data_IF_754519640450
#
_entry.id   IF_754519640450
#
_cell.length_a   1.000
_cell.length_b   1.000
_cell.length_c   1.000
_cell.angle_alpha   90.00
_cell.angle_beta   90.00
_cell.angle_gamma   90.00
#
_symmetry.space_group_name_H-M   'P 1'
#
loop_
_entity.id
_entity.type
_entity.pdbx_description
1 polymer ?
#
# COMPACT_ATOMS: atom_id res chain seq x y z
N UNK A 1 5.93 -18.82 -3.77
CA UNK A 1 6.03 -17.00 -3.41
C UNK A 1 5.89 -15.93 -5.00
N UNK A 2 7.07 -16.19 -5.37
CA UNK A 2 7.28 -15.70 -6.62
C UNK A 2 5.95 -16.29 -7.88
N UNK A 3 5.54 -17.11 -7.99
CA UNK A 3 4.69 -17.29 -8.80
C UNK A 3 3.37 -16.32 -8.44
N UNK A 4 2.94 -16.30 -7.07
CA UNK A 4 1.95 -15.54 -6.67
C UNK A 4 2.27 -14.34 -6.65
N UNK A 5 3.37 -13.22 -6.80
CA UNK A 5 3.92 -12.03 -7.05
C UNK A 5 3.73 -11.81 -8.32
N UNK A 6 4.06 -12.59 -9.25
CA UNK A 6 3.83 -12.67 -11.00
C UNK A 6 1.97 -12.41 -10.87
N UNK A 7 1.40 -13.28 -10.44
CA UNK A 7 -0.22 -13.21 -10.76
C UNK A 7 -0.89 -12.18 -9.95
N UNK A 8 -0.51 -11.51 -9.10
CA UNK A 8 -0.95 -10.34 -8.55
C UNK A 8 -1.09 -9.36 -9.39
N UNK A 9 0.63 -8.85 -9.65
CA UNK A 9 1.32 -7.92 -10.63
C UNK A 9 0.27 -8.01 -11.68
N UNK A 10 0.12 -8.68 -12.18
CA UNK A 10 -0.74 -9.35 -13.77
C UNK A 10 -2.22 -8.45 -13.84
N UNK A 11 -2.61 -9.25 -12.98
CA UNK A 11 -3.97 -9.03 -12.21
C UNK A 11 -3.96 -7.62 -11.91
N UNK A 12 -3.58 -6.61 -11.44
CA UNK A 12 -3.83 -5.59 -10.70
C UNK A 12 -3.13 -4.89 -12.25
N UNK A 13 -2.62 -5.09 -12.95
CA UNK A 13 -2.27 -4.60 -14.23
C UNK A 13 -3.55 -4.60 -15.50
N UNK A 14 -4.04 -5.79 -15.39
CA UNK A 14 -5.66 -6.08 -16.01
C UNK A 14 -6.70 -5.17 -15.49
N UNK A 15 -6.57 -5.10 -14.10
CA UNK A 15 -7.95 -4.36 -13.41
C UNK A 15 -7.31 -2.76 -13.69
N UNK A 16 -6.37 -1.74 -14.16
CA UNK A 16 -6.16 -1.00 -13.73
C UNK A 16 -6.43 0.03 -15.09
N UNK A 17 -5.96 -1.32 -16.03
CA UNK A 17 -6.07 -1.09 -17.55
C UNK A 17 -7.87 -1.04 -17.57
N UNK A 18 -8.58 -2.03 -17.16
CA UNK A 18 -9.97 -1.83 -17.37
C UNK A 18 -10.34 -0.76 -16.86
N UNK A 19 -10.04 -0.25 -15.12
CA UNK A 19 -10.95 0.68 -14.48
C UNK A 19 -10.16 2.12 -15.85
N UNK A 20 -9.05 2.07 -15.91
CA UNK A 20 -8.57 3.57 -16.83
C UNK A 20 -9.81 3.45 -17.91
N UNK A 21 -9.73 2.75 -18.80
CA UNK A 21 -10.15 3.09 -19.51
C UNK A 21 -12.06 3.37 -19.60
N UNK A 22 -12.48 2.49 -18.57
CA UNK A 22 -14.07 2.65 -18.09
C UNK A 22 -14.11 4.27 -17.56
N UNK A 23 -12.84 4.73 -16.70
CA UNK A 23 -13.00 6.36 -16.33
C UNK A 23 -12.82 7.30 -17.22
N UNK A 24 -12.13 7.12 -18.41
CA UNK A 24 -11.66 8.13 -19.21
C UNK A 24 -12.68 8.55 -20.54
N UNK A 25 -13.21 6.68 -21.40
CA UNK A 25 -13.64 6.42 -22.01
C UNK A 25 -15.64 6.21 -22.07
N UNK A 26 -15.70 5.53 -20.99
CA UNK A 26 -17.23 5.37 -20.51
C UNK A 26 -17.48 7.16 -19.55
N UNK A 27 -17.49 6.53 -18.14
CA UNK A 27 -17.97 7.80 -17.24
C UNK A 27 -17.64 9.41 -17.28
N UNK A 28 -16.00 9.79 -18.05
CA UNK A 28 -16.01 11.17 -17.85
C UNK A 28 -16.63 11.76 -19.23
N UNK A 29 -16.68 11.34 -20.58
CA UNK A 29 -17.83 11.73 -21.61
C UNK A 29 -19.15 12.43 -21.06
N UNK A 30 -19.44 11.69 -19.84
CA UNK A 30 -21.12 11.90 -19.61
C UNK A 30 -21.06 12.80 -18.77
N UNK A 31 -20.05 14.04 -18.36
CA UNK A 31 -19.53 15.25 -17.14
C UNK A 31 -18.39 15.87 -18.14
N UNK A 32 -17.75 15.66 -18.79
CA UNK A 32 -17.11 16.72 -19.32
C UNK A 32 -16.72 16.77 -20.82
N UNK A 33 -16.97 17.95 -21.45
CA UNK A 33 -17.35 17.63 -22.83
C UNK A 33 -16.11 17.03 -23.35
N UNK A 34 -16.28 16.51 -24.37
CA UNK A 34 -15.37 15.88 -25.29
C UNK A 34 -14.54 16.46 -26.07
N UNK A 35 -13.03 16.54 -25.07
CA UNK A 35 -11.48 17.20 -26.06
C UNK A 35 -11.74 18.96 -25.38
N UNK A 36 -12.11 19.13 -24.47
CA UNK A 36 -12.49 20.42 -23.97
C UNK A 36 -10.89 20.30 -23.08
N UNK A 37 -10.58 21.44 -22.37
CA UNK A 37 -9.16 21.29 -21.42
C UNK A 37 -9.67 20.55 -20.39
N UNK A 38 -11.01 20.32 -19.78
CA UNK A 38 -11.25 19.78 -18.37
C UNK A 38 -10.88 18.49 -18.37
N UNK A 39 -11.91 17.41 -19.59
CA UNK A 39 -11.59 16.45 -20.23
C UNK A 39 -10.13 16.27 -20.07
N UNK A 40 -9.27 16.76 -20.89
CA UNK A 40 -7.77 16.44 -20.94
C UNK A 40 -7.04 16.69 -19.45
N UNK A 41 -7.30 17.74 -19.13
CA UNK A 41 -6.96 17.08 -17.78
C UNK A 41 -7.44 16.22 -16.39
N UNK A 42 -8.61 15.63 -16.75
CA UNK A 42 -9.48 14.43 -16.14
C UNK A 42 -8.32 13.20 -16.74
N UNK A 43 -7.95 12.65 -17.53
CA UNK A 43 -7.76 12.09 -18.38
C UNK A 43 -6.14 11.94 -18.06
N UNK A 44 -4.95 13.04 -18.31
CA UNK A 44 -3.88 13.53 -17.88
C UNK A 44 -3.51 12.74 -16.18
N UNK A 45 -4.41 12.94 -15.18
CA UNK A 45 -4.27 12.93 -14.02
C UNK A 45 -4.93 11.44 -13.77
N UNK A 46 -6.02 10.84 -14.09
CA UNK A 46 -6.54 9.50 -14.22
C UNK A 46 -4.73 9.00 -15.10
N UNK A 47 -4.23 9.17 -15.76
CA UNK A 47 -3.59 8.70 -16.36
C UNK A 47 -2.14 8.64 -15.54
N UNK A 48 -1.89 9.17 -14.83
CA UNK A 48 -0.70 9.87 -13.70
C UNK A 48 -1.13 9.28 -12.67
N UNK A 49 -1.83 8.75 -12.28
CA UNK A 49 -2.39 8.46 -10.93
C UNK A 49 -2.57 6.92 -11.26
N UNK A 50 -2.89 6.07 -12.85
CA UNK A 50 -2.63 5.03 -12.96
C UNK A 50 -1.22 4.90 -13.17
N UNK A 51 -0.46 5.13 -13.91
CA UNK A 51 1.06 5.04 -13.68
C UNK A 51 1.67 5.03 -12.57
N UNK A 52 1.52 5.67 -11.66
CA UNK A 52 2.14 5.54 -10.03
C UNK A 52 1.67 4.28 -9.43
N UNK A 53 0.34 4.08 -9.59
CA UNK A 53 0.03 2.68 -8.80
C UNK A 53 0.14 1.68 -9.38
N UNK A 54 0.95 1.45 -10.58
CA UNK A 54 1.25 0.47 -11.59
C UNK A 54 2.86 0.41 -11.31
N UNK A 55 3.06 1.58 -11.40
CA UNK A 55 5.24 1.35 -10.78
C UNK A 55 5.46 1.21 -9.50
N UNK A 56 4.24 2.04 -8.66
CA UNK A 56 4.72 1.62 -7.11
C UNK A 56 4.24 0.56 -6.33
N UNK A 57 3.28 -0.70 -7.35
CA UNK A 57 3.40 -2.01 -6.82
C UNK A 57 4.49 -2.90 -8.00
N UNK A 58 4.79 -2.60 -8.89
CA UNK A 58 5.81 -3.42 -9.31
C UNK A 58 6.80 -3.57 -8.47
N UNK A 59 7.66 -1.69 -8.34
CA UNK A 59 8.33 -2.04 -7.87
C UNK A 59 8.34 -2.78 -6.01
N UNK A 60 7.28 -2.32 -5.13
CA UNK A 60 6.63 -2.92 -3.94
C UNK A 60 6.87 -4.80 -4.06
N UNK A 61 6.28 -5.00 -5.09
CA UNK A 61 6.45 -6.52 -5.61
C UNK A 61 7.70 -7.29 -5.73
N UNK A 62 8.60 -6.37 -6.40
CA UNK A 62 9.88 -6.80 -7.05
C UNK A 62 10.80 -6.32 -6.43
N UNK A 63 11.07 -5.74 -5.49
CA UNK A 63 12.12 -5.31 -4.71
C UNK A 63 12.27 -5.81 -3.17
N UNK A 64 13.07 -6.93 -2.97
CA UNK A 64 13.65 -7.66 -2.13
C UNK A 64 13.78 -7.32 -0.68
N UNK A 65 12.72 -7.47 0.07
CA UNK A 65 13.92 -6.64 1.46
C UNK A 65 14.67 -7.91 2.12
N UNK A 66 14.51 -9.16 1.76
CA UNK A 66 14.87 -10.45 2.92
C UNK A 66 16.67 -9.92 3.18
N UNK A 67 17.21 -10.83 3.96
CA UNK A 67 18.26 -10.81 4.53
C UNK A 67 19.29 -12.03 3.26
N UNK A 68 18.58 -13.03 2.60
CA UNK A 68 19.59 -13.87 2.26
C UNK A 68 20.36 -13.51 1.05
N UNK A 69 20.98 -12.53 0.40
CA UNK A 69 21.62 -12.16 0.12
C UNK A 69 23.28 -11.43 0.34
N UNK A 70 22.77 -11.47 1.60
CA UNK A 70 23.69 -10.31 2.83
C UNK A 70 24.98 -11.20 3.33
N UNK A 71 26.16 -11.29 3.17
CA UNK A 71 26.59 -11.88 4.18
C UNK A 71 26.85 -10.90 5.14
N UNK A 72 26.31 -11.55 6.24
CA UNK A 72 26.80 -10.67 7.49
C UNK A 72 27.23 -10.85 8.71
N UNK A 73 27.77 -12.47 8.59
CA UNK A 73 28.66 -12.83 10.19
C UNK A 73 30.01 -11.78 9.54
N UNK A 74 30.40 -11.56 9.35
CA UNK A 74 31.83 -10.41 9.74
C UNK A 74 31.31 -8.72 9.73
N UNK A 75 30.37 -8.51 9.72
CA UNK A 75 29.52 -7.61 9.85
C UNK A 75 28.18 -7.23 11.42
N UNK A 76 28.69 -8.67 11.93
CA UNK A 76 27.83 -8.54 13.26
C UNK A 76 28.14 -7.56 14.02
N UNK A 77 26.99 -6.83 14.53
CA UNK A 77 27.42 -5.77 16.10
C UNK A 77 26.85 -6.69 17.51
N UNK A 78 27.14 -5.90 18.57
CA UNK A 78 26.92 -6.60 20.08
C UNK A 78 25.39 -6.64 19.85
N UNK A 79 24.33 -6.06 19.37
CA UNK A 79 23.07 -5.58 19.48
C UNK A 79 22.38 -6.76 18.43
N UNK A 80 22.99 -7.61 17.46
CA UNK A 80 22.30 -8.11 16.74
C UNK A 80 22.13 -9.24 17.27
N UNK A 81 21.00 -10.19 16.88
CA UNK A 81 20.31 -11.47 17.06
C UNK A 81 20.89 -12.36 16.22
N UNK A 82 20.23 -13.52 16.65
CA UNK A 82 20.36 -14.64 15.72
C UNK A 82 19.29 -15.13 15.49
N UNK A 83 18.88 -15.69 14.46
CA UNK A 83 17.64 -16.75 13.43
C UNK A 83 17.78 -18.08 13.83
N UNK A 84 17.58 -18.84 14.64
CA UNK A 84 17.81 -20.49 14.29
C UNK A 84 17.56 -21.34 12.65
N UNK A 85 15.90 -20.63 12.43
CA UNK A 85 15.15 -20.71 11.45
C UNK A 85 16.41 -20.77 9.69
N UNK A 86 16.62 -19.49 9.40
CA UNK A 86 17.48 -18.77 9.30
C UNK A 86 18.80 -19.14 9.18
N UNK A 87 19.24 -19.67 10.32
CA UNK A 87 20.84 -19.78 9.98
C UNK A 87 21.42 -18.58 10.04
N UNK A 88 21.03 -17.17 10.55
CA UNK A 88 21.44 -16.22 10.14
C UNK A 88 21.75 -15.27 11.35
N UNK A 89 22.74 -14.67 11.43
CA UNK A 89 22.83 -13.35 12.24
C UNK A 89 21.37 -11.90 12.15
N UNK A 90 21.24 -11.43 12.73
CA UNK A 90 19.67 -10.48 12.45
C UNK A 90 20.81 -8.93 12.76
N UNK A 91 20.89 -8.06 12.10
CA UNK A 91 20.88 -6.60 12.74
C UNK A 91 19.82 -6.08 13.65
N UNK A 92 19.56 -5.44 14.49
CA UNK A 92 18.46 -4.53 15.01
C UNK A 92 17.27 -3.96 13.84
N UNK A 93 16.10 -4.61 14.23
CA UNK A 93 15.14 -4.23 13.74
C UNK A 93 14.64 -5.37 12.56
N UNK A 94 15.37 -5.83 12.47
CA UNK A 94 15.14 -7.29 11.41
C UNK A 94 14.08 -8.15 12.22
N UNK A 95 13.32 -8.55 11.76
CA UNK A 95 12.81 -10.24 12.22
C UNK A 95 12.68 -11.64 11.08
N UNK A 96 12.27 -12.45 11.62
CA UNK A 96 11.85 -13.49 10.55
C UNK A 96 9.92 -13.70 10.39
N UNK A 97 10.08 -13.68 8.93
CA UNK A 97 8.87 -13.56 8.93
C UNK A 97 8.31 -15.08 8.50
N UNK A 98 7.49 -15.64 9.30
CA UNK A 98 7.05 -17.60 8.97
C UNK A 98 6.40 -17.78 8.01
N UNK A 99 5.76 -16.72 6.97
CA UNK A 99 4.85 -16.98 5.97
C UNK A 99 5.69 -16.58 4.72
N UNK A 100 7.12 -16.28 4.96
CA UNK A 100 7.76 -16.31 3.80
C UNK A 100 9.46 -17.09 3.92
N UNK A 101 9.31 -17.63 5.21
CA UNK A 101 10.25 -17.77 5.63
C UNK A 101 11.55 -17.13 5.56
N UNK A 102 11.60 -16.00 5.53
CA UNK A 102 13.09 -15.77 5.52
C UNK A 102 13.45 -14.50 6.22
N UNK A 103 14.57 -14.02 6.85
CA UNK A 103 14.57 -12.94 7.99
C UNK A 103 14.59 -11.24 6.86
N UNK A 104 13.94 -10.64 7.65
CA UNK A 104 13.58 -9.24 6.81
C UNK A 104 13.65 -7.94 7.31
N UNK A 105 15.18 -7.19 6.64
CA UNK A 105 15.42 -5.68 7.36
C UNK A 105 14.33 -5.03 7.47
N UNK A 106 14.70 -4.33 8.88
CA UNK A 106 13.07 -3.36 9.28
C UNK A 106 12.32 -3.83 8.95
N UNK A 107 11.49 -5.31 9.45
CA UNK A 107 10.43 -5.70 9.31
C UNK A 107 9.34 -5.04 9.46
N UNK A 108 8.12 -4.64 8.67
CA UNK A 108 7.15 -4.01 9.29
C UNK A 108 6.05 -4.51 9.26
N UNK A 109 5.44 -5.62 8.63
CA UNK A 109 4.77 -6.75 8.75
C UNK A 109 5.00 -7.81 6.89
N UNK A 110 4.36 -8.53 6.81
CA UNK A 110 3.82 -9.53 5.81
C UNK A 110 2.18 -9.22 5.14
N UNK A 111 2.61 -8.62 3.84
CA UNK A 111 1.71 -7.86 3.13
C UNK A 111 0.54 -9.08 2.67
N UNK A 112 -0.48 -9.55 3.19
CA UNK A 112 -0.95 -10.88 2.44
C UNK A 112 -1.50 -10.55 0.98
N UNK A 113 -2.38 -9.02 0.95
CA UNK A 113 -2.67 -9.01 -0.47
C UNK A 113 -1.84 -8.92 -0.85
N UNK A 114 -0.51 -8.19 -0.79
CA UNK A 114 0.85 -8.27 -1.89
C UNK A 114 1.65 -9.70 -1.99
N UNK A 115 0.84 -10.92 -1.15
CA UNK A 115 2.11 -11.65 -1.25
C UNK A 115 3.55 -11.49 -0.88
N UNK A 116 4.31 -10.22 -0.11
CA UNK A 116 5.25 -9.89 0.19
C UNK A 116 5.42 -9.53 1.01
N UNK A 117 6.45 -9.40 2.00
CA UNK A 117 7.27 -8.71 3.01
C UNK A 117 7.25 -7.21 2.68
N UNK A 118 7.12 -6.29 3.68
CA UNK A 118 7.44 -5.02 3.70
C UNK A 118 8.40 -4.38 4.65
N UNK A 119 9.21 -3.79 4.65
CA UNK A 119 10.56 -3.58 5.19
C UNK A 119 11.52 -2.65 4.64
N UNK A 120 12.90 -2.51 5.12
CA UNK A 120 13.75 -1.25 4.95
C UNK A 120 14.20 -0.89 3.18
N UNK A 121 13.76 -2.10 2.17
CA UNK A 121 13.79 -1.86 0.91
C UNK A 121 12.71 -1.24 0.31
N UNK A 122 11.80 -1.69 1.01
CA UNK A 122 10.30 -1.63 -0.19
C UNK A 122 9.30 -1.00 0.37
N UNK A 123 9.73 -0.14 1.45
CA UNK A 123 8.74 0.39 2.63
C UNK A 123 8.46 1.92 1.86
N UNK A 124 9.25 2.23 1.39
CA UNK A 124 9.14 3.97 -0.11
C UNK A 124 7.92 3.62 -0.81
N UNK A 125 7.83 2.49 -1.43
CA UNK A 125 7.07 2.04 -2.69
C UNK A 125 5.52 1.45 -2.02
N UNK A 126 5.77 1.41 -0.96
CA UNK A 126 4.51 0.99 -0.30
C UNK A 126 3.78 1.94 0.52
N UNK A 127 4.27 3.15 0.77
CA UNK A 127 3.99 4.41 1.15
C UNK A 127 3.30 4.74 -0.05
N UNK A 128 4.19 5.33 -1.10
CA UNK A 128 3.49 5.64 -2.37
C UNK A 128 2.06 5.09 -3.14
N UNK A 129 2.67 3.66 -2.78
CA UNK A 129 1.56 2.49 -3.18
C UNK A 129 0.11 3.24 -2.52
N UNK A 130 0.27 3.06 -1.50
CA UNK A 130 -0.90 3.74 -0.59
C UNK A 130 -1.88 4.91 -1.08
N UNK A 131 -0.99 5.69 -0.65
CA UNK A 131 -1.18 7.07 -1.20
C UNK A 131 -2.28 7.02 -2.49
N UNK A 132 -1.37 6.54 -3.52
CA UNK A 132 -1.87 6.76 -5.10
C UNK A 132 -2.88 5.96 -5.15
N UNK A 133 -3.41 4.25 -4.93
CA UNK A 133 -4.33 4.11 -5.01
C UNK A 133 -5.76 4.66 -4.31
N UNK A 134 -5.06 5.44 -2.94
CA UNK A 134 -6.48 6.13 -2.04
C UNK A 134 -6.90 7.25 -2.98
N UNK A 135 -5.62 7.57 -3.72
CA UNK A 135 -6.14 9.46 -4.73
C UNK A 135 -6.83 9.24 -5.56
N UNK A 136 -6.27 7.66 -7.02
CA UNK A 136 -7.11 7.29 -7.75
C UNK A 136 -8.54 6.88 -7.50
N UNK A 137 -8.86 5.92 -6.25
CA UNK A 137 -9.82 5.60 -5.86
C UNK A 137 -10.81 6.55 -5.66
N UNK A 138 -10.24 7.64 -4.88
CA UNK A 138 -11.35 8.50 -4.55
C UNK A 138 -11.50 10.01 -5.86
N UNK A 139 -10.68 9.81 -6.56
CA UNK A 139 -10.68 10.77 -7.59
C UNK A 139 -11.59 9.83 -8.88
N UNK A 140 -11.82 9.10 -8.90
CA UNK A 140 -12.80 7.72 -9.90
C UNK A 140 -14.29 8.02 -8.94
N UNK A 141 -14.10 8.04 -7.77
CA UNK A 141 -15.60 7.87 -6.86
C UNK A 141 -16.24 9.40 -6.88
N UNK A 142 -15.67 10.25 -7.20
CA UNK A 142 -15.98 11.90 -7.86
C UNK A 142 -17.17 11.85 -8.87
N UNK A 143 -16.72 10.95 -9.54
CA UNK A 143 -17.39 10.33 -10.85
C UNK A 143 -18.35 9.43 -11.05
N UNK A 144 -18.11 8.00 -10.52
CA UNK A 144 -18.49 7.20 -10.76
C UNK A 144 -19.84 6.89 -9.74
N UNK A 145 -19.44 7.63 -8.79
CA UNK A 145 -21.18 7.97 -7.98
C UNK A 145 -22.28 8.85 -8.39
N UNK A 146 -22.08 10.18 -8.92
CA UNK A 146 -22.95 10.96 -9.61
C UNK A 146 -23.36 10.30 -11.11
N UNK A 147 -22.54 9.39 -11.57
CA UNK A 147 -23.03 8.20 -12.52
C UNK A 147 -23.54 7.18 -12.74
N UNK A 148 -23.66 6.47 -11.10
CA UNK A 148 -24.13 5.14 -10.60
C UNK A 148 -25.77 5.82 -10.72
N UNK A 149 -25.74 7.01 -9.95
CA UNK A 149 -27.23 8.05 -9.80
C UNK A 149 -27.92 7.90 -11.19
N UNK A 150 -27.02 8.32 -12.20
CA UNK A 150 -28.22 9.01 -13.29
C UNK A 150 -28.27 6.75 -13.95
N UNK A 151 -27.28 6.52 -13.89
CA UNK A 151 -27.88 5.05 -14.43
C UNK A 151 -28.77 4.14 -13.89
N UNK A 152 -28.90 4.39 -12.32
CA UNK A 152 -29.70 3.46 -11.75
C UNK A 152 -30.86 4.24 -10.97
N UNK A 153 -31.29 5.13 -10.94
CA UNK A 153 -31.76 6.21 -9.93
C UNK A 153 -33.31 6.46 -11.06
N UNK A 154 -33.48 5.41 -11.28
CA UNK A 154 -34.90 5.98 -12.34
C UNK A 154 -36.31 5.12 -11.70
N UNK A 155 -36.45 6.14 -10.98
CA UNK A 155 -37.77 5.73 -9.90
C UNK A 155 -37.52 4.90 -8.46
N UNK A 156 -36.27 4.98 -8.20
CA UNK A 156 -35.63 4.23 -7.57
C UNK A 156 -35.89 4.95 -5.97
N UNK A 157 -35.92 4.63 -4.72
CA UNK A 157 -35.97 5.13 -3.64
C UNK A 157 -33.90 5.37 -3.26
N UNK A 158 -33.96 6.21 -2.34
CA UNK A 158 -32.60 6.37 -1.87
C UNK A 158 -32.18 5.67 -1.69
N UNK A 159 -32.92 4.18 -0.28
CA UNK A 159 -32.24 3.47 0.44
C UNK A 159 -32.46 2.25 -1.17
N UNK A 160 -33.33 2.29 -1.94
CA UNK A 160 -32.98 0.69 -2.41
C UNK A 160 -31.76 0.96 -3.80
N UNK A 161 -31.20 2.04 -3.79
CA UNK A 161 -30.23 2.80 -4.81
C UNK A 161 -28.75 2.51 -3.77
N UNK A 162 -28.84 3.17 -1.95
CA UNK A 162 -27.68 2.62 -1.33
C UNK A 162 -27.86 1.15 -1.18
N UNK A 163 -28.99 0.03 -1.04
CA UNK A 163 -28.60 -0.62 -1.04
C UNK A 163 -27.83 -1.83 -1.99
N UNK A 164 -28.26 -1.43 -3.35
CA UNK A 164 -27.48 -1.67 -4.36
C UNK A 164 -26.43 -1.94 -4.69
N UNK A 165 -25.60 -0.40 -4.42
CA UNK A 165 -24.25 0.00 -4.21
C UNK A 165 -23.84 -0.78 -3.21
N UNK A 166 -24.51 -1.29 -1.72
CA UNK A 166 -23.68 -2.01 -0.91
C UNK A 166 -23.73 -3.20 -1.57
N UNK A 167 -24.84 -4.25 -2.20
CA UNK A 167 -24.75 -5.24 -2.84
C UNK A 167 -25.41 -5.06 -3.93
N UNK A 168 -25.16 -5.18 -4.87
CA UNK A 168 -25.93 -5.14 -6.28
C UNK A 168 -26.29 -6.61 -6.77
N UNK A 169 -25.92 -7.69 -6.02
CA UNK A 169 -26.52 -9.04 -6.24
C UNK A 169 -28.09 -9.20 -6.65
N UNK A 170 -28.41 -9.19 -5.26
CA UNK A 170 -30.07 -9.22 -5.26
C UNK A 170 -31.01 -8.87 -6.12
N UNK A 171 -30.04 -7.48 -6.75
CA UNK A 171 -30.73 -6.48 -8.03
C UNK A 171 -30.88 -7.34 -9.15
N UNK A 172 -29.54 -7.86 -9.61
CA UNK A 172 -29.52 -8.56 -10.85
C UNK A 172 -30.19 -9.62 -10.64
N UNK A 173 -30.32 -10.62 -9.60
CA UNK A 173 -31.44 -11.57 -9.75
C UNK A 173 -32.59 -11.52 -9.90
N UNK A 174 -33.30 -10.11 -9.24
CA UNK A 174 -34.80 -9.88 -9.56
C UNK A 174 -34.92 -9.32 -10.53
N UNK A 175 -33.49 -9.38 -11.74
CA UNK A 175 -33.50 -8.46 -13.12
C UNK A 175 -33.94 -6.86 -12.84
N UNK A 176 -33.68 -6.46 -12.18
CA UNK A 176 -33.62 -5.09 -11.74
C UNK A 176 -32.86 -4.01 -12.19
N UNK A 177 -31.67 -4.53 -12.68
CA UNK A 177 -30.43 -4.18 -13.25
C UNK A 177 -29.83 -5.31 -13.77
N UNK A 178 -29.05 -4.93 -15.51
CA UNK A 178 -28.36 -5.27 -16.23
C UNK A 178 -27.53 -5.60 -15.85
N UNK A 179 -26.40 -6.33 -16.54
CA UNK A 179 -25.56 -6.93 -15.94
C UNK A 179 -24.12 -5.97 -16.11
N UNK A 180 -24.19 -4.91 -17.64
CA UNK A 180 -23.56 -3.63 -17.40
C UNK A 180 -23.54 -2.82 -15.84
N UNK A 181 -24.46 -2.53 -15.71
CA UNK A 181 -24.90 -1.68 -14.26
C UNK A 181 -24.57 -2.68 -13.59
N UNK A 182 -24.49 -3.99 -12.84
CA UNK A 182 -23.98 -4.57 -12.22
C UNK A 182 -22.80 -4.35 -12.12
N UNK A 183 -21.73 -4.70 -12.99
CA UNK A 183 -20.39 -4.58 -12.90
C UNK A 183 -19.76 -2.91 -12.63
N UNK A 184 -20.63 -1.93 -13.10
CA UNK A 184 -20.12 -0.80 -12.30
C UNK A 184 -20.46 -0.36 -11.46
N UNK A 185 -21.46 -1.16 -10.55
CA UNK A 185 -21.91 -1.26 -9.04
C UNK A 185 -20.79 -2.01 -8.24
N UNK A 186 -20.32 -3.03 -8.83
CA UNK A 186 -18.81 -3.33 -7.84
C UNK A 186 -17.62 -2.56 -7.89
N UNK A 187 -17.99 -2.30 -9.45
CA UNK A 187 -16.31 -1.33 -9.60
C UNK A 187 -16.92 0.14 -8.40
N UNK A 188 -17.89 1.15 -8.34
CA UNK A 188 -17.98 2.23 -8.11
C UNK A 188 -17.56 1.88 -6.34
N UNK A 189 -18.82 0.53 -5.74
CA UNK A 189 -18.40 0.16 -4.40
C UNK A 189 -17.11 -0.17 -4.35
N UNK A 190 -16.40 -0.98 -4.89
CA UNK A 190 -14.76 -1.06 -4.66
C UNK A 190 -14.25 0.19 -4.83
N UNK A 191 -13.94 1.46 -5.41
CA UNK A 191 -13.45 2.73 -5.31
C UNK A 191 -14.19 3.71 -4.18
N UNK A 192 -15.12 3.49 -4.01
CA UNK A 192 -15.87 4.25 -2.71
C UNK A 192 -15.08 3.79 -1.13
N UNK A 193 -14.91 2.27 -1.03
CA UNK A 193 -14.80 1.54 -0.32
C UNK A 193 -13.50 1.92 0.19
N UNK A 194 -12.47 0.85 -1.17
CA UNK A 194 -10.83 1.25 -0.70
C UNK A 194 -10.30 2.31 -0.94
N UNK A 195 -10.39 3.41 -1.66
CA UNK A 195 -10.02 4.85 -1.70
C UNK A 195 -9.80 5.68 0.37
N UNK A 196 -11.26 5.44 0.90
CA UNK A 196 -10.64 5.85 2.05
C UNK A 196 -10.01 4.30 2.65
N UNK A 197 -9.86 3.38 2.73
CA UNK A 197 -9.45 2.49 3.37
C UNK A 197 -7.93 2.25 3.32
N UNK A 198 -7.63 2.91 1.59
CA UNK A 198 -6.57 2.78 1.60
C UNK A 198 -6.00 4.43 2.15
N UNK A 199 -6.54 5.65 2.33
CA UNK A 199 -5.91 6.50 2.50
C UNK A 199 -5.64 6.55 4.20
N UNK A 200 -6.75 5.85 4.94
CA UNK A 200 -6.15 5.53 6.29
C UNK A 200 -5.49 4.60 6.77
N UNK A 201 -5.20 3.75 5.91
CA UNK A 201 -3.76 2.87 5.87
C UNK A 201 -2.70 3.86 6.13
N UNK A 202 -2.44 4.56 4.88
CA UNK A 202 -1.83 5.38 4.80
C UNK A 202 -1.40 5.89 5.79
N UNK A 203 -2.05 6.86 6.16
CA UNK A 203 -2.22 7.76 7.91
C UNK A 203 -1.20 7.29 9.02
N UNK A 204 -1.92 5.91 8.92
CA UNK A 204 -1.49 4.63 9.74
C UNK A 204 -0.22 4.43 9.80
N UNK A 205 0.23 4.01 8.89
CA UNK A 205 1.98 3.79 8.60
C UNK A 205 2.72 5.19 8.63
N UNK A 206 2.30 6.26 7.69
CA UNK A 206 2.41 7.88 7.71
C UNK A 206 2.99 8.17 9.71
N UNK A 207 2.38 8.18 9.78
CA UNK A 207 2.31 7.87 11.94
C UNK A 207 3.06 7.10 12.32
N UNK A 208 3.88 5.78 11.67
CA UNK A 208 4.60 4.97 12.45
C UNK A 208 6.13 5.40 11.87
N UNK A 209 5.99 6.02 10.33
CA UNK A 209 7.05 6.43 9.66
C UNK A 209 7.60 8.23 10.89
N UNK A 210 7.10 8.60 10.77
CA UNK A 210 7.13 10.15 11.75
C UNK A 210 7.70 10.08 13.19
N UNK A 211 7.52 8.37 13.75
CA UNK A 211 8.00 8.25 14.93
C UNK A 211 9.35 7.60 15.20
N UNK A 212 9.60 7.03 13.73
CA UNK A 212 10.58 5.82 13.37
C UNK A 212 10.44 4.54 13.84
N UNK A 213 8.75 4.36 14.10
CA UNK A 213 8.75 3.04 14.27
C UNK A 213 8.34 1.90 12.96
N UNK A 214 8.43 0.57 13.28
CA UNK A 214 7.78 -0.16 12.42
C UNK A 214 6.51 -0.92 13.11
N UNK A 215 5.30 -1.71 12.40
CA UNK A 215 4.48 -2.33 12.98
C UNK A 215 4.56 -3.35 13.72
N UNK A 216 6.24 -4.03 13.72
CA UNK A 216 6.43 -4.83 14.71
C UNK A 216 6.96 -4.14 16.10
N UNK A 217 7.26 -3.02 16.09
CA UNK A 217 8.03 -1.93 17.62
C UNK A 217 6.67 -1.58 17.68
N UNK A 218 6.22 -1.05 17.32
CA UNK A 218 4.40 -0.82 17.80
C UNK A 218 4.07 -1.96 18.87
N UNK A 219 3.50 -2.90 18.01
CA UNK A 219 3.33 -4.35 18.72
C UNK A 219 4.04 -4.34 19.90
N UNK A 220 5.70 -4.66 19.98
CA UNK A 220 5.68 -4.94 21.20
C UNK A 220 6.11 -3.96 22.60
N UNK A 221 5.69 -2.52 21.75
CA UNK A 221 5.71 -1.59 22.88
C UNK A 221 4.20 -1.66 23.76
N UNK A 222 3.44 -2.36 23.11
CA UNK A 222 1.73 -2.37 23.82
C UNK A 222 1.75 -4.06 24.66
N UNK A 223 2.89 -4.86 24.71
CA UNK A 223 2.95 -5.79 25.44
C UNK A 223 2.94 -5.88 26.62
N UNK A 224 2.29 -6.17 27.58
CA UNK A 224 2.80 -6.32 29.16
C UNK A 224 3.27 -7.47 29.66
N UNK A 225 2.87 -8.92 29.04
CA UNK A 225 3.45 -9.86 29.22
C UNK A 225 4.09 -10.72 28.47
N UNK A 226 5.57 -11.05 27.77
CA UNK A 226 6.17 -11.32 26.97
C UNK A 226 5.77 -12.23 26.41
N UNK A 227 4.48 -13.33 26.92
CA UNK A 227 4.18 -14.43 26.23
C UNK A 227 2.98 -14.58 25.63
N UNK A 228 2.31 -13.55 24.96
CA UNK A 228 1.31 -12.52 24.51
C UNK A 228 2.22 -12.67 22.57
N UNK A 229 3.61 -12.88 22.88
CA UNK A 229 3.65 -12.55 21.14
C UNK A 229 4.96 -13.04 20.74
N UNK A 230 5.13 -14.00 19.86
CA UNK A 230 6.03 -15.16 19.35
C UNK A 230 7.40 -14.36 19.09
N UNK A 231 7.67 -13.63 19.76
CA UNK A 231 9.23 -13.26 19.06
C UNK A 231 10.30 -13.42 20.38
N UNK A 232 11.50 -13.39 20.10
CA UNK A 232 12.51 -13.68 21.23
C UNK A 232 12.67 -12.93 22.24
N UNK A 233 13.30 -12.76 23.32
CA UNK A 233 13.35 -11.93 24.57
C UNK A 233 14.20 -10.63 24.35
N UNK A 234 15.26 -10.94 23.49
CA UNK A 234 16.46 -10.05 23.32
C UNK A 234 15.11 -9.31 21.81
N UNK A 235 14.08 -9.62 21.17
CA UNK A 235 13.75 -9.06 20.30
C UNK A 235 12.70 -7.73 20.82
N UNK A 236 12.55 -8.08 22.46
CA UNK A 236 11.77 -7.09 23.08
C UNK A 236 12.43 -5.66 23.79
N UNK A 237 13.60 -5.80 23.72
CA UNK A 237 14.11 -4.21 23.85
C UNK A 237 13.91 -3.27 23.58
N UNK A 238 13.18 -2.39 24.01
CA UNK A 238 12.34 -0.99 23.54
C UNK A 238 13.73 0.24 23.49
N UNK A 239 14.33 -0.07 21.75
CA UNK A 239 15.29 0.92 21.12
C UNK A 239 14.24 2.11 20.43
N UNK A 240 14.17 3.33 21.28
CA UNK A 240 13.94 4.46 20.44
C UNK A 240 14.61 4.90 19.39
N UNK A 241 14.51 5.15 18.30
CA UNK A 241 14.53 5.50 17.08
C UNK A 241 14.73 7.16 16.65
N UNK A 242 13.62 7.80 17.18
CA UNK A 242 12.79 8.14 16.86
C UNK A 242 14.15 9.70 16.90
N UNK A 243 14.03 10.95 16.23
CA UNK A 243 14.95 11.74 15.99
C UNK A 243 14.40 13.06 14.79
N UNK A 244 13.23 13.43 15.46
CA UNK A 244 12.46 14.01 14.63
C UNK A 244 11.37 14.07 13.34
N UNK A 245 10.27 14.23 13.64
CA UNK A 245 9.78 14.07 12.03
C UNK A 245 9.96 14.17 10.79
N UNK A 246 10.91 14.90 10.91
CA UNK A 246 11.71 15.00 9.34
C UNK A 246 12.92 14.25 9.14
N UNK A 247 13.91 14.43 10.22
CA UNK A 247 14.81 13.13 10.32
C UNK A 247 14.36 11.57 9.55
N UNK A 248 12.88 11.12 10.60
CA UNK A 248 12.31 10.27 10.54
C UNK A 248 11.99 9.53 9.59
N UNK A 249 11.13 10.47 8.45
CA UNK A 249 10.67 10.93 7.04
C UNK A 249 11.35 10.81 5.98
N UNK A 250 12.70 11.23 6.19
CA UNK A 250 13.72 11.33 5.23
C UNK A 250 14.54 10.15 4.98
N UNK A 251 14.39 9.30 6.63
CA UNK A 251 14.94 8.14 6.38
C UNK A 251 14.37 7.17 5.48
N UNK A 252 13.19 6.96 5.43
CA UNK A 252 12.30 5.97 4.75
C UNK A 252 11.87 6.55 3.65
N UNK A 253 11.73 7.99 3.26
CA UNK A 253 11.36 8.59 2.13
C UNK A 253 12.29 9.10 1.13
N UNK A 254 13.54 9.16 1.47
CA UNK A 254 14.66 10.19 1.28
C UNK A 254 14.30 11.46 1.48
N UNK A 255 15.43 12.25 1.34
CA UNK A 255 15.68 14.00 1.42
C UNK A 255 14.48 14.59 0.15
N UNK A 256 14.19 14.14 -1.05
CA UNK A 256 13.18 14.20 -1.56
C UNK A 256 11.97 13.91 -1.60
N UNK A 257 11.33 13.29 -0.92
CA UNK A 257 10.25 13.00 -0.80
C UNK A 257 9.17 12.78 -1.13
N UNK A 258 8.92 14.40 -1.54
CA UNK A 258 7.57 15.12 -1.90
C UNK A 258 8.05 14.85 -3.57
N UNK A 259 8.62 15.29 -4.01
CA UNK A 259 8.74 14.40 -5.96
C UNK A 259 8.97 12.98 -5.80
N UNK A 260 9.22 12.34 -4.77
CA UNK A 260 8.95 10.75 -4.96
C UNK A 260 7.55 10.47 -4.64
N UNK A 261 6.86 11.32 -4.49
CA UNK A 261 4.75 11.35 -5.18
C UNK A 261 4.82 11.97 -6.65
N UNK A 262 5.35 12.49 -6.93
CA UNK A 262 5.39 13.27 -8.40
C UNK A 262 5.92 12.44 -9.56
N UNK A 263 7.34 11.77 -8.82
CA UNK A 263 8.06 11.06 -9.84
C UNK A 263 8.16 9.87 -9.60
N UNK A 264 7.99 9.02 -10.22
CA UNK A 264 7.74 7.60 -9.50
C UNK A 264 8.87 7.15 -9.73
N UNK A 265 9.93 6.94 -10.93
CA UNK A 265 11.17 7.04 -11.21
C UNK A 265 11.72 7.67 -10.62
N UNK A 266 11.89 8.72 -9.86
CA UNK A 266 12.82 9.16 -8.79
C UNK A 266 13.60 8.03 -8.07
N UNK A 267 14.83 7.67 -8.26
CA UNK A 267 15.50 6.91 -7.45
C UNK A 267 15.87 7.44 -5.40
N UNK A 268 15.20 6.46 -5.00
CA UNK A 268 14.92 6.87 -2.97
C UNK A 268 16.70 6.41 -2.54
N UNK A 269 17.24 7.40 -2.57
CA UNK A 269 18.39 7.72 -1.70
C UNK A 269 18.21 7.27 -0.62
N UNK A 270 18.17 5.90 0.19
CA UNK A 270 18.64 6.05 1.75
C UNK A 270 19.09 6.06 2.66
N UNK A 271 19.12 6.54 3.45
CA UNK A 271 20.10 7.79 4.02
C UNK A 271 20.60 6.16 4.99
N UNK A 272 20.54 4.97 5.18
CA UNK A 272 20.56 3.97 5.88
C UNK A 272 20.66 2.64 5.38
N UNK A 273 21.62 1.68 5.38
CA UNK A 273 22.45 0.24 4.61
C UNK A 273 20.87 -0.65 4.96
N UNK A 274 20.05 -0.59 5.93
CA UNK A 274 19.41 -1.04 6.77
C UNK A 274 20.11 -2.21 7.92
N UNK A 275 21.39 -1.91 7.69
CA UNK A 275 22.15 -2.46 8.91
C UNK A 275 22.23 -2.24 10.49
N UNK A 276 22.38 -0.81 10.35
CA UNK A 276 22.49 -0.19 11.59
C UNK A 276 21.17 1.27 10.97
N UNK A 277 20.78 1.73 12.49
CA UNK A 277 20.27 2.91 12.90
C UNK A 277 20.30 3.83 13.64
N UNK A 278 20.50 5.06 13.53
CA UNK A 278 20.94 6.09 14.47
C UNK A 278 19.82 5.83 15.86
N UNK A 279 19.79 5.60 16.79
CA UNK A 279 19.85 5.18 18.00
C UNK A 279 19.13 6.62 19.23
N UNK A 280 18.61 6.73 19.80
CA UNK A 280 18.48 7.88 20.38
C UNK A 280 19.03 7.85 21.98
N UNK A 281 19.36 6.77 22.25
CA UNK A 281 19.84 6.32 23.42
C UNK A 281 21.37 6.58 23.45
N UNK A 282 21.80 6.84 22.79
CA UNK A 282 23.70 6.82 22.54
C UNK A 282 23.90 7.94 21.58
#
# INVERSE_FOLDING_TARGET
>A
MEHARNVIATAFFCLLSIIFYVECFVVAPNFLEYRSSSYYCAFCLGFFASTNVLYNLICMVYTDPSLDKLMLIQRAGRDWSYCLRCETVRPPRAHHCSQCDVCVLRFDHHCTYLAQCVGHANMVYFIRLLFHLAFSCCLASIFNVPYALHLIYDGWSPWQWLLCMINPVPFILMGWISASQFLFCLLTSFCVILGPTMFILFLHHLRQILRNQTSVEVLISKVQIPTQIRYEEHDLRPLSYDRGWRANLEQVMGKRWLLGFLLPCLPVVRSTDGLRFPSSDI
#
